data_IF_049820662168
#
_entry.id   IF_049820662168
#
_cell.length_a   1.000
_cell.length_b   1.000
_cell.length_c   1.000
_cell.angle_alpha   90.00
_cell.angle_beta   90.00
_cell.angle_gamma   90.00
#
_symmetry.space_group_name_H-M   'P 1'
#
loop_
_entity.id
_entity.type
_entity.pdbx_description
1 polymer ?
#
# COMPACT_ATOMS: atom_id res chain seq x y z
N UNK A 1 3.51 -4.70 -15.77
CA UNK A 1 1.97 -5.30 -14.99
C UNK A 1 1.55 -3.78 -14.36
N UNK A 2 -0.12 -3.55 -13.68
CA UNK A 2 -0.51 -2.76 -13.62
C UNK A 2 -0.05 -2.50 -11.78
N UNK A 3 0.79 -2.42 -11.67
CA UNK A 3 1.27 -2.18 -10.18
C UNK A 3 2.97 -1.95 -10.36
N UNK A 4 3.78 -1.20 -8.90
CA UNK A 4 4.75 -0.87 -9.06
C UNK A 4 5.04 -0.75 -7.40
N UNK A 5 5.47 -2.04 -7.08
CA UNK A 5 5.82 -1.95 -5.49
C UNK A 5 7.38 -1.70 -5.37
N UNK A 6 7.36 -0.54 -3.81
CA UNK A 6 8.73 -0.40 -4.13
C UNK A 6 8.69 -0.29 -2.33
N UNK A 7 10.62 -0.11 -1.75
CA UNK A 7 10.34 0.66 -0.27
C UNK A 7 10.22 2.30 -0.53
N UNK A 8 9.64 3.07 -0.27
CA UNK A 8 9.34 4.37 -0.24
C UNK A 8 10.88 4.76 1.24
N UNK A 9 10.18 4.33 2.30
CA UNK A 9 11.31 3.88 3.52
C UNK A 9 11.65 2.67 3.83
N UNK A 10 13.52 2.40 3.56
CA UNK A 10 13.64 1.51 3.87
C UNK A 10 13.19 0.61 4.70
N UNK A 11 12.59 -0.41 4.65
CA UNK A 11 12.31 -1.55 6.08
C UNK A 11 11.37 -0.82 6.90
N UNK A 12 10.69 0.18 6.46
CA UNK A 12 9.90 0.83 7.26
C UNK A 12 8.27 0.92 6.17
N UNK A 13 8.37 1.12 5.77
CA UNK A 13 7.10 2.14 4.29
C UNK A 13 7.30 1.58 2.62
N UNK A 14 6.04 0.79 3.12
CA UNK A 14 6.22 0.35 1.56
C UNK A 14 5.59 1.10 0.55
N UNK A 15 5.80 1.63 -0.43
CA UNK A 15 4.78 2.27 -1.47
C UNK A 15 4.11 1.31 -2.54
N UNK A 16 2.67 1.15 -2.88
CA UNK A 16 1.97 0.22 -3.97
C UNK A 16 1.59 1.39 -4.79
N UNK A 17 2.48 1.72 -6.07
CA UNK A 17 1.34 2.22 -7.12
C UNK A 17 0.46 1.06 -8.30
N UNK A 18 -0.69 1.62 -8.18
CA UNK A 18 -1.65 1.34 -9.22
C UNK A 18 -2.26 1.82 -10.06
N UNK A 19 -2.03 1.33 -11.53
CA UNK A 19 -2.09 2.40 -12.27
C UNK A 19 -2.93 1.36 -13.34
N UNK A 20 -3.78 2.03 -14.21
CA UNK A 20 -4.74 0.96 -15.52
C UNK A 20 -5.63 0.35 -14.78
N UNK A 21 -5.86 -1.06 -15.44
CA UNK A 21 -6.69 -2.08 -15.00
C UNK A 21 -6.49 -3.33 -14.27
N UNK A 22 -6.84 -3.51 -13.16
CA UNK A 22 -5.93 -4.35 -12.02
C UNK A 22 -7.13 -6.03 -12.74
N UNK A 23 -6.51 -6.98 -12.52
CA UNK A 23 -6.93 -8.03 -12.13
C UNK A 23 -6.55 -8.92 -11.05
N UNK A 24 -7.39 -9.95 -10.60
CA UNK A 24 -7.04 -10.87 -9.56
C UNK A 24 -5.66 -11.55 -9.15
N UNK A 25 -5.19 -11.55 -10.56
CA UNK A 25 -3.84 -12.04 -10.23
C UNK A 25 -3.02 -11.03 -9.84
N UNK A 26 -3.05 -10.02 -10.24
CA UNK A 26 -2.52 -8.57 -9.87
C UNK A 26 -2.36 -8.53 -8.75
N UNK A 27 -3.40 -8.45 -7.66
CA UNK A 27 -3.72 -8.57 -6.48
C UNK A 27 -2.55 -9.61 -5.87
N UNK A 28 -2.89 -10.95 -6.04
CA UNK A 28 -2.45 -12.17 -5.39
C UNK A 28 -0.97 -12.09 -6.13
N UNK A 29 -0.50 -11.32 -6.76
CA UNK A 29 0.81 -10.96 -6.87
C UNK A 29 1.93 -9.94 -6.01
N UNK A 30 1.26 -9.35 -6.32
CA UNK A 30 1.10 -8.00 -4.81
C UNK A 30 1.41 -8.50 -3.65
N UNK A 31 0.02 -9.33 -2.98
CA UNK A 31 -0.42 -9.84 -1.73
C UNK A 31 1.49 -10.81 -1.45
N UNK A 32 1.80 -11.51 -2.27
CA UNK A 32 3.07 -11.93 -2.47
C UNK A 32 4.33 -11.43 -1.55
N UNK A 33 4.52 -9.95 -2.86
CA UNK A 33 5.16 -9.44 -2.91
C UNK A 33 5.47 -8.31 -1.43
N UNK A 34 4.20 -8.00 -0.95
CA UNK A 34 3.63 -7.79 0.42
C UNK A 34 4.39 -8.24 1.35
N UNK A 35 3.68 -10.07 1.28
CA UNK A 35 4.55 -10.58 2.29
C UNK A 35 6.10 -10.45 2.46
N UNK A 36 6.54 -11.05 1.50
CA UNK A 36 8.39 -10.98 1.38
C UNK A 36 8.07 -9.58 1.96
N UNK A 37 8.50 -8.70 1.43
CA UNK A 37 8.73 -6.90 1.91
C UNK A 37 8.62 -6.78 3.86
N UNK A 38 7.21 -7.25 4.00
CA UNK A 38 7.45 -7.09 5.53
C UNK A 38 7.67 -7.77 6.25
N UNK A 39 8.21 -9.46 6.31
CA UNK A 39 8.98 -10.21 6.57
C UNK A 39 10.17 -9.52 6.70
N UNK A 40 10.89 -9.23 5.36
CA UNK A 40 12.31 -8.39 5.61
C UNK A 40 12.07 -7.21 6.20
N UNK A 41 11.24 -6.31 6.40
CA UNK A 41 10.99 -5.01 7.68
C UNK A 41 11.54 -5.39 8.68
N UNK A 42 10.80 -6.92 8.94
CA UNK A 42 10.66 -7.18 10.30
C UNK A 42 11.82 -8.11 11.00
N UNK A 43 12.75 -8.99 9.37
CA UNK A 43 14.46 -9.32 10.27
C UNK A 43 14.99 -8.44 10.15
N UNK A 44 14.63 -7.03 9.83
CA UNK A 44 15.79 -6.07 9.98
C UNK A 44 15.61 -5.45 11.29
N UNK A 45 14.89 -5.73 11.91
CA UNK A 45 14.78 -4.86 13.64
C UNK A 45 13.49 -4.05 13.32
N UNK A 46 12.96 -3.92 12.59
CA UNK A 46 11.64 -3.00 12.15
C UNK A 46 10.60 -3.25 12.75
N UNK A 47 10.09 -2.60 14.07
CA UNK A 47 8.70 -2.84 14.53
C UNK A 47 7.66 -3.13 14.03
N UNK A 48 7.16 -2.33 12.80
CA UNK A 48 6.01 -2.35 12.12
C UNK A 48 6.68 -1.50 10.84
N UNK A 49 6.05 -2.51 9.69
CA UNK A 49 5.66 -2.19 8.18
C UNK A 49 4.57 -1.59 8.04
N UNK A 50 4.95 -0.39 7.01
CA UNK A 50 3.11 0.37 6.76
C UNK A 50 3.49 -0.20 5.20
N UNK A 51 2.09 0.39 4.64
CA UNK A 51 1.66 0.18 3.51
C UNK A 51 1.30 1.36 3.00
N UNK A 52 1.54 2.16 2.67
CA UNK A 52 1.08 3.30 1.27
C UNK A 52 0.66 2.77 -0.22
N UNK A 53 -0.80 2.93 -0.43
CA UNK A 53 -1.53 2.33 -1.26
C UNK A 53 -1.99 3.15 -2.59
N UNK A 54 -1.39 3.44 -3.76
CA UNK A 54 -1.83 4.55 -4.90
C UNK A 54 -2.50 3.89 -5.72
N UNK A 55 -3.62 4.55 -5.60
CA UNK A 55 -5.16 3.91 -6.58
C UNK A 55 -5.05 4.90 -7.50
N UNK A 56 -4.36 6.25 -7.55
CA UNK A 56 -4.96 7.89 -8.89
C UNK A 56 -4.90 7.44 -10.21
N UNK A 57 -4.29 6.45 -10.46
CA UNK A 57 -4.03 6.10 -11.64
C UNK A 57 -4.91 5.01 -12.05
N UNK A 58 -5.65 4.15 -11.46
CA UNK A 58 -6.26 3.28 -11.45
C UNK A 58 -7.27 3.14 -13.11
N UNK A 59 -8.05 2.33 -13.26
CA UNK A 59 -9.03 3.41 -14.38
C UNK A 59 -9.83 2.06 -14.44
N UNK A 60 -9.38 0.50 -13.60
CA UNK A 60 -10.75 -0.40 -13.56
C UNK A 60 -10.09 -1.54 -12.59
N UNK A 61 -11.19 -2.14 -12.39
CA UNK A 61 -10.60 -3.19 -11.24
C UNK A 61 -12.06 -4.56 -10.84
N UNK A 62 -11.54 -5.48 -10.38
CA UNK A 62 -12.43 -6.35 -10.73
C UNK A 62 -13.33 -6.19 -9.36
N UNK A 63 -14.64 -6.20 -10.07
CA UNK A 63 -16.09 -5.78 -8.53
C UNK A 63 -16.24 -6.87 -8.07
N UNK A 64 -15.37 -7.81 -8.06
CA UNK A 64 -15.38 -9.02 -7.14
C UNK A 64 -14.25 -9.50 -6.70
N UNK A 65 -13.23 -9.18 -5.74
CA UNK A 65 -12.11 -8.93 -5.23
C UNK A 65 -12.35 -10.38 -4.22
N UNK A 66 -12.51 -11.78 -4.97
CA UNK A 66 -12.88 -12.96 -4.20
C UNK A 66 -11.95 -14.04 -4.64
N UNK A 67 -10.35 -13.70 -4.18
CA UNK A 67 -9.73 -14.87 -4.96
C UNK A 67 -10.48 -16.32 -4.78
N UNK A 68 -10.20 -17.26 -5.36
CA UNK A 68 -10.04 -18.62 -5.09
C UNK A 68 -10.16 -18.76 -3.77
N UNK A 69 -10.74 -19.02 -2.86
CA UNK A 69 -10.87 -19.44 -1.30
C UNK A 69 -10.35 -17.96 -0.68
N UNK A 70 -11.13 -16.50 -1.05
CA UNK A 70 -10.58 -16.07 -0.26
C UNK A 70 -9.44 -14.87 0.12
N UNK A 71 -8.00 -15.35 -0.16
CA UNK A 71 -7.01 -15.47 0.05
C UNK A 71 -6.03 -13.99 -0.50
N UNK A 72 -6.56 -12.61 -1.11
CA UNK A 72 -5.92 -11.78 -1.80
C UNK A 72 -5.39 -11.14 -1.17
N UNK A 73 -5.51 -11.11 0.49
CA UNK A 73 -4.98 -10.13 1.11
C UNK A 73 -4.23 -11.08 1.90
N UNK A 74 -3.27 -12.27 2.04
CA UNK A 74 -2.58 -13.04 3.33
C UNK A 74 -2.03 -12.06 4.07
N UNK A 75 -1.25 -10.92 3.39
CA UNK A 75 -0.60 -9.73 3.97
C UNK A 75 -0.71 -9.00 5.36
N UNK A 76 -2.59 -9.13 5.29
CA UNK A 76 -2.65 -8.34 6.35
C UNK A 76 -2.54 -9.28 7.81
N UNK A 77 -2.27 -10.79 7.73
CA UNK A 77 -2.02 -11.69 8.48
C UNK A 77 -0.39 -11.37 9.03
N UNK A 78 0.31 -10.64 8.51
CA UNK A 78 1.56 -10.73 8.80
C UNK A 78 2.03 -9.77 10.03
N UNK A 79 2.34 -10.43 11.27
CA UNK A 79 2.81 -10.01 12.83
C UNK A 79 3.34 -8.64 12.77
N UNK A 80 4.56 -8.27 11.25
CA UNK A 80 4.82 -6.73 11.25
C UNK A 80 4.10 -5.82 10.46
N UNK A 81 2.66 -6.00 10.43
CA UNK A 81 1.81 -5.34 9.80
C UNK A 81 1.73 -4.09 10.54
N UNK A 82 1.76 -2.91 10.25
CA UNK A 82 0.98 -1.64 10.40
C UNK A 82 0.28 -1.27 9.64
N UNK A 83 0.23 0.24 9.55
CA UNK A 83 -1.35 0.89 8.77
C UNK A 83 -0.90 0.48 7.73
N UNK A 84 -1.82 0.15 6.67
CA UNK A 84 -2.47 -0.10 5.63
C UNK A 84 -2.98 1.41 5.34
N UNK A 85 -2.78 2.43 4.62
CA UNK A 85 -3.62 3.11 4.07
C UNK A 85 -3.70 3.48 2.16
N UNK A 86 -4.67 3.88 1.92
CA UNK A 86 -5.43 3.78 0.73
C UNK A 86 -5.01 5.24 0.03
N UNK A 87 -4.58 6.08 -0.67
CA UNK A 87 -4.35 7.15 -1.28
C UNK A 87 -4.98 7.56 -2.60
N UNK A 88 -5.81 7.86 -3.00
CA UNK A 88 -6.26 8.02 -4.35
C UNK A 88 -7.78 8.80 -3.81
N UNK A 89 -8.06 9.74 -5.37
CA UNK A 89 -9.22 10.82 -5.35
C UNK A 89 -10.34 10.40 -4.68
N UNK A 90 -11.26 11.28 -4.64
CA UNK A 90 -12.51 11.34 -4.38
C UNK A 90 -13.07 10.37 -5.21
N UNK A 91 -13.41 9.53 -5.81
CA UNK A 91 -13.88 8.38 -6.45
C UNK A 91 -14.06 7.47 -5.73
N UNK A 92 -15.58 7.59 -6.39
CA UNK A 92 -16.33 6.27 -5.87
C UNK A 92 -15.96 5.04 -5.50
N UNK A 93 -15.01 4.64 -6.95
CA UNK A 93 -13.96 3.38 -7.02
C UNK A 93 -12.91 3.36 -5.61
N UNK A 94 -12.43 4.10 -5.43
CA UNK A 94 -11.40 4.05 -4.13
C UNK A 94 -11.84 3.87 -3.09
N UNK A 95 -13.34 4.15 -2.65
CA UNK A 95 -14.29 4.18 -1.28
C UNK A 95 -14.99 2.58 -1.13
N UNK A 96 -14.97 1.96 -2.46
CA UNK A 96 -15.31 0.62 -2.41
C UNK A 96 -14.54 -0.58 -2.45
N UNK A 97 -12.86 -0.11 -2.93
CA UNK A 97 -11.97 -0.81 -2.49
C UNK A 97 -11.96 -0.66 -0.83
N UNK A 98 -11.75 0.12 -0.07
CA UNK A 98 -11.71 0.38 0.91
C UNK A 98 -12.83 -0.16 2.08
N UNK A 99 -13.96 -0.15 1.34
CA UNK A 99 -14.83 -1.03 2.05
C UNK A 99 -14.50 -2.31 1.77
N UNK A 100 -14.50 -2.68 0.87
CA UNK A 100 -13.70 -4.49 0.59
C UNK A 100 -12.91 -4.37 1.37
N UNK A 101 -11.78 -3.67 1.73
CA UNK A 101 -10.60 -4.29 2.38
C UNK A 101 -10.92 -4.11 3.95
N UNK A 102 -11.86 -3.26 3.99
CA UNK A 102 -12.37 -3.16 5.45
C UNK A 102 -12.99 -4.76 6.32
N UNK A 103 -13.46 -4.99 4.61
CA UNK A 103 -14.55 -6.35 5.40
C UNK A 103 -13.56 -7.55 5.10
N UNK A 104 -12.48 -7.72 4.63
CA UNK A 104 -11.74 -9.01 4.79
C UNK A 104 -11.22 -8.47 6.10
N UNK A 105 -10.89 -7.48 6.99
CA UNK A 105 -10.14 -7.08 8.12
C UNK A 105 -11.03 -7.44 9.38
N UNK A 106 -10.68 -9.35 9.68
CA UNK A 106 -11.47 -9.10 11.07
C UNK A 106 -10.87 -8.68 12.56
N UNK A 107 -9.92 -8.09 11.76
CA UNK A 107 -8.67 -7.56 13.48
C UNK A 107 -8.24 -6.82 13.43
N UNK A 108 -9.00 -5.70 13.92
CA UNK A 108 -8.10 -4.80 14.50
C UNK A 108 -7.65 -3.61 13.46
N UNK A 109 -8.51 -2.68 12.89
CA UNK A 109 -8.55 -1.20 12.51
C UNK A 109 -7.54 -0.11 11.71
N UNK A 110 -6.12 -1.45 11.22
CA UNK A 110 -4.99 -0.37 11.00
C UNK A 110 -4.74 -0.14 9.56
N UNK A 111 -6.38 0.48 8.68
CA UNK A 111 -6.87 0.97 7.36
C UNK A 111 -7.14 1.90 7.58
N UNK A 112 -6.68 2.89 6.42
CA UNK A 112 -6.99 4.13 6.47
C UNK A 112 -7.12 5.23 5.26
N UNK A 113 -8.42 5.29 4.95
CA UNK A 113 -8.20 5.96 3.52
C UNK A 113 -8.12 7.88 3.12
N UNK A 114 -7.31 7.91 2.49
CA UNK A 114 -6.58 9.22 2.63
C UNK A 114 -6.88 9.81 0.60
N UNK A 115 -7.06 10.98 0.01
CA UNK A 115 -7.45 12.09 -0.75
C UNK A 115 -5.92 11.95 -1.62
N UNK A 116 -4.98 11.90 -1.00
CA UNK A 116 -3.29 11.95 -1.31
C UNK A 116 -2.60 11.54 -0.35
N UNK A 117 -1.35 10.43 -1.55
CA UNK A 117 -0.31 10.33 -0.56
C UNK A 117 0.40 11.05 0.14
N UNK A 118 0.30 12.50 -0.01
CA UNK A 118 1.12 13.13 0.79
C UNK A 118 0.19 13.64 2.44
N UNK A 119 -1.00 13.31 2.00
CA UNK A 119 -1.87 13.39 3.72
C UNK A 119 -1.69 12.26 4.42
N UNK A 120 -1.74 10.79 3.28
CA UNK A 120 -1.02 9.42 4.32
C UNK A 120 -0.07 9.57 4.79
N UNK A 121 1.64 9.79 4.17
CA UNK A 121 2.30 10.13 4.99
C UNK A 121 2.27 11.30 5.71
N UNK A 122 1.75 12.36 6.01
CA UNK A 122 1.51 13.35 6.64
C UNK A 122 0.38 12.70 8.22
N UNK A 123 0.19 11.84 7.83
CA UNK A 123 -0.93 11.07 8.83
C UNK A 123 0.28 9.93 9.63
N UNK A 124 1.08 9.47 8.81
CA UNK A 124 2.46 8.67 9.67
C UNK A 124 3.13 8.78 10.01
N UNK A 125 3.68 10.13 10.04
CA UNK A 125 4.73 10.78 10.88
C UNK A 125 3.41 11.33 12.46
N UNK A 126 2.50 11.64 12.25
CA UNK A 126 1.60 11.86 13.36
C UNK A 126 1.47 10.47 14.28
N UNK A 127 1.76 9.52 14.03
CA UNK A 127 0.94 7.99 15.29
C UNK A 127 2.26 7.03 14.72
N UNK A 128 3.43 7.30 14.06
CA UNK A 128 4.58 6.38 14.65
C UNK A 128 5.79 7.37 14.72
N UNK A 129 6.19 7.11 15.66
CA UNK A 129 7.33 8.23 16.37
C UNK A 129 8.50 7.22 16.28
N UNK A 130 8.71 5.92 15.69
CA UNK A 130 10.02 5.82 15.05
C UNK A 130 10.00 5.61 13.46
N UNK A 131 9.78 5.86 12.86
CA UNK A 131 9.93 6.49 11.16
C UNK A 131 10.58 7.46 11.37
N UNK A 132 11.71 7.84 10.81
CA UNK A 132 13.04 8.71 10.66
C UNK A 132 11.82 9.77 10.52
N UNK A 133 12.62 10.90 11.08
CA UNK A 133 12.43 12.29 11.13
C UNK A 133 11.58 13.07 10.30
N UNK A 134 12.49 12.52 8.94
CA UNK A 134 12.90 13.50 7.62
C UNK A 134 12.77 12.39 6.93
N UNK A 135 11.73 12.35 5.92
CA UNK A 135 11.52 11.44 4.82
C UNK A 135 10.79 12.65 3.61
N UNK A 136 10.69 12.34 2.09
CA UNK A 136 10.76 13.40 1.32
C UNK A 136 9.38 13.34 1.20
N UNK A 137 8.68 14.53 1.51
CA UNK A 137 7.26 14.98 0.74
C UNK A 137 7.17 14.22 -0.38
N UNK A 138 6.82 13.42 -1.02
CA UNK A 138 7.03 13.17 -2.41
C UNK A 138 6.30 14.36 -3.33
N UNK A 139 7.51 14.94 -3.94
CA UNK A 139 7.19 15.71 -5.08
C UNK A 139 6.54 14.95 -6.14
N UNK A 140 5.66 15.74 -6.98
CA UNK A 140 5.38 15.04 -7.85
C UNK A 140 6.11 14.39 -9.22
N UNK A 141 7.44 14.70 -9.07
CA UNK A 141 8.45 14.55 -9.80
C UNK A 141 9.16 13.20 -9.41
N UNK A 142 9.05 13.40 -8.09
CA UNK A 142 9.88 11.66 -7.35
C UNK A 142 9.04 10.44 -7.89
N UNK A 143 7.59 10.73 -7.50
CA UNK A 143 6.63 9.84 -7.87
C UNK A 143 6.73 10.03 -9.16
N UNK A 144 7.30 10.59 -10.36
CA UNK A 144 7.63 10.09 -12.06
C UNK A 144 8.70 9.37 -11.73
N UNK A 145 10.38 9.64 -10.64
CA UNK A 145 11.20 8.83 -10.64
C UNK A 145 11.05 7.45 -10.21
N UNK A 146 9.99 6.99 -9.34
CA UNK A 146 9.69 6.30 -8.67
C UNK A 146 8.87 5.15 -9.99
N UNK A 147 8.53 5.64 -10.71
CA UNK A 147 7.97 4.93 -12.13
C UNK A 147 8.99 4.25 -12.92
N UNK A 148 10.38 4.40 -13.06
CA UNK A 148 11.34 4.47 -13.67
C UNK A 148 12.87 4.02 -13.47
N UNK A 149 12.59 2.71 -12.34
CA UNK A 149 14.06 3.04 -11.50
C UNK A 149 15.18 2.65 -12.35
N UNK A 150 15.37 2.53 -13.73
CA UNK A 150 16.50 2.99 -14.87
C UNK A 150 16.97 3.77 -15.21
N UNK A 151 16.66 5.23 -14.54
CA UNK A 151 16.91 6.52 -14.32
C UNK A 151 17.77 6.81 -12.57
N UNK A 152 19.07 6.40 -12.77
CA UNK A 152 19.72 6.56 -11.81
C UNK A 152 20.93 6.18 -12.64
#
# INVERSE_FOLDING_TARGET
>A
MPNEITWYIKNHIIYVRNFGELTNEDWQRADGILIDMIREGAAAGSALVHIIVDMADVTAFPKQVQGKGGRVFQHKHEPALGWTMIAGRDDPEVQFIATITTQANNSQARLRVFATVNEALSYLRDVDSHLPSEFPTLAREDLEALKNPKRR
#
